data_IF_006234298476
#
_entry.id   IF_006234298476
#
_cell.length_a   1.000
_cell.length_b   1.000
_cell.length_c   1.000
_cell.angle_alpha   90.00
_cell.angle_beta   90.00
_cell.angle_gamma   90.00
#
_symmetry.space_group_name_H-M   'P 1'
#
loop_
_entity.id
_entity.type
_entity.pdbx_description
1 polymer ?
#
# COMPACT_ATOMS: atom_id res chain seq x y z
N UNK A 1 23.64 4.17 18.74
CA UNK A 1 23.93 4.10 16.98
C UNK A 1 22.75 4.07 15.95
N UNK A 2 21.75 5.13 15.50
CA UNK A 2 20.92 4.78 14.87
C UNK A 2 21.64 4.51 13.32
N UNK A 3 21.40 2.99 12.87
CA UNK A 3 21.34 2.41 11.79
C UNK A 3 20.69 2.75 11.04
N UNK A 4 20.73 3.52 9.59
CA UNK A 4 20.19 4.28 8.86
C UNK A 4 19.83 3.01 7.93
N UNK A 5 18.37 2.37 8.35
CA UNK A 5 18.32 1.50 7.33
C UNK A 5 17.50 1.31 6.60
N UNK A 6 18.15 1.31 5.08
CA UNK A 6 17.05 1.43 3.84
C UNK A 6 15.96 1.07 4.17
N UNK A 7 14.21 1.96 3.11
CA UNK A 7 13.06 1.31 3.50
C UNK A 7 13.50 -0.06 2.87
N UNK A 8 13.01 -1.01 3.87
CA UNK A 8 12.47 -2.67 3.08
C UNK A 8 10.97 -2.76 3.27
N UNK A 9 10.24 -4.01 2.51
CA UNK A 9 9.46 -4.51 2.37
C UNK A 9 9.72 -6.17 2.37
N UNK A 10 9.19 -6.74 3.28
CA UNK A 10 9.49 -8.30 4.34
C UNK A 10 8.36 -8.78 3.70
N UNK A 11 8.35 -9.61 3.24
CA UNK A 11 7.11 -10.69 2.81
C UNK A 11 7.66 -12.00 3.94
N UNK A 12 6.89 -12.43 4.81
CA UNK A 12 6.44 -13.93 5.55
C UNK A 12 5.57 -14.68 5.08
N UNK A 13 6.33 -15.65 4.52
CA UNK A 13 5.51 -16.55 4.32
C UNK A 13 5.91 -18.07 5.55
N UNK A 14 4.37 -19.10 5.35
CA UNK A 14 4.69 -19.95 5.85
C UNK A 14 4.66 -21.60 5.21
N UNK A 15 5.37 -22.41 4.70
CA UNK A 15 5.21 -23.46 4.18
C UNK A 15 4.11 -24.40 4.53
N UNK A 16 3.24 -25.20 4.27
CA UNK A 16 2.35 -25.80 4.75
C UNK A 16 2.50 -27.17 3.58
N UNK A 17 1.75 -28.43 4.11
CA UNK A 17 1.77 -29.52 2.82
C UNK A 17 1.16 -29.54 1.51
N UNK A 18 0.43 -27.99 1.44
CA UNK A 18 -0.37 -27.16 0.03
C UNK A 18 0.06 -26.52 -0.57
N UNK A 19 1.29 -26.16 0.20
CA UNK A 19 1.79 -24.86 -0.54
C UNK A 19 2.84 -23.76 -0.34
N UNK A 20 3.15 -22.79 -0.16
CA UNK A 20 3.60 -21.26 0.29
C UNK A 20 1.81 -20.68 0.69
N UNK A 21 2.05 -19.92 1.60
CA UNK A 21 1.40 -18.91 2.19
C UNK A 21 1.69 -18.11 2.69
N UNK A 22 1.00 -16.85 2.11
CA UNK A 22 1.61 -15.52 2.52
C UNK A 22 0.92 -15.27 4.18
N UNK A 23 1.84 -15.10 4.90
CA UNK A 23 1.28 -14.87 6.17
C UNK A 23 1.05 -13.17 6.01
N UNK A 24 2.39 -12.37 6.27
CA UNK A 24 2.10 -10.84 6.10
C UNK A 24 3.38 -10.58 5.49
N UNK A 25 2.67 -9.19 5.33
CA UNK A 25 4.06 -7.84 4.91
C UNK A 25 4.30 -6.99 5.50
N UNK A 26 5.24 -6.58 5.66
CA UNK A 26 5.51 -5.50 6.59
C UNK A 26 6.92 -4.51 6.27
N UNK A 27 6.53 -3.27 6.03
CA UNK A 27 7.52 -2.35 5.69
C UNK A 27 8.54 -1.99 6.91
N UNK A 28 9.44 -1.92 6.50
CA UNK A 28 10.12 -1.44 7.84
C UNK A 28 10.79 -0.12 7.00
N UNK A 29 10.51 0.96 8.02
CA UNK A 29 11.15 2.11 7.44
C UNK A 29 11.40 3.30 8.73
N UNK A 30 12.80 3.53 8.98
CA UNK A 30 13.33 4.38 10.19
C UNK A 30 13.08 3.78 11.29
N UNK A 31 12.96 2.41 11.51
CA UNK A 31 13.25 1.46 12.99
C UNK A 31 11.98 1.14 13.26
N UNK A 32 10.92 1.54 12.61
CA UNK A 32 9.41 1.41 12.66
C UNK A 32 8.78 0.30 11.63
N UNK A 33 7.89 -0.72 12.04
CA UNK A 33 7.39 -1.45 11.32
C UNK A 33 5.83 -1.39 10.98
N UNK A 34 5.38 -1.44 9.87
CA UNK A 34 4.36 -0.88 9.17
C UNK A 34 3.55 -2.51 8.59
N UNK A 35 2.49 -2.92 9.02
CA UNK A 35 1.62 -4.00 8.74
C UNK A 35 1.26 -3.06 7.03
N UNK A 36 1.34 -4.37 6.24
CA UNK A 36 1.19 -3.76 5.30
C UNK A 36 -0.26 -4.91 4.56
N UNK A 37 -0.95 -4.38 3.62
CA UNK A 37 -2.19 -5.17 3.06
C UNK A 37 -1.69 -5.21 1.86
N UNK A 38 -1.65 -6.78 1.71
CA UNK A 38 -1.14 -6.91 -0.29
C UNK A 38 -0.98 -8.26 -0.46
N UNK A 39 -1.58 -8.71 -1.35
CA UNK A 39 -1.66 -10.03 -1.80
C UNK A 39 -1.06 -10.25 -3.28
N UNK A 40 -1.09 -11.85 -3.89
CA UNK A 40 -0.59 -11.77 -5.14
C UNK A 40 -0.67 -10.88 -6.13
N UNK A 41 -0.24 -10.39 -6.95
CA UNK A 41 -0.06 -9.93 -8.19
C UNK A 41 -0.32 -8.55 -7.73
N UNK A 42 0.01 -8.12 -6.77
CA UNK A 42 -0.25 -6.97 -6.24
C UNK A 42 1.01 -5.83 -6.54
N UNK A 43 0.81 -4.70 -6.76
CA UNK A 43 1.90 -3.74 -6.80
C UNK A 43 1.73 -2.50 -5.79
N UNK A 44 2.54 -2.68 -4.71
CA UNK A 44 3.25 -1.75 -3.96
C UNK A 44 3.97 -0.38 -3.88
N UNK A 45 3.41 0.79 -3.76
CA UNK A 45 3.94 2.37 -3.85
C UNK A 45 4.31 2.43 -2.61
N UNK A 46 5.00 3.02 -2.11
CA UNK A 46 4.96 4.11 -0.58
C UNK A 46 5.69 5.01 -0.76
N UNK A 47 4.97 6.13 -0.27
CA UNK A 47 4.88 7.52 0.03
C UNK A 47 5.20 8.00 1.00
N UNK A 48 6.10 8.87 1.26
CA UNK A 48 6.57 9.60 2.52
C UNK A 48 6.39 11.14 2.69
N UNK A 49 5.62 11.52 3.65
CA UNK A 49 5.33 13.55 3.46
C UNK A 49 5.33 13.43 5.21
N UNK A 50 6.28 13.75 5.55
CA UNK A 50 6.62 14.38 7.14
C UNK A 50 6.46 13.09 7.78
N UNK A 51 5.49 12.95 9.02
CA UNK A 51 5.06 11.74 9.74
C UNK A 51 4.67 10.61 9.16
N UNK A 52 3.61 11.53 7.71
CA UNK A 52 2.67 10.50 7.07
C UNK A 52 3.26 9.51 6.42
N UNK A 53 2.75 8.15 6.09
CA UNK A 53 2.29 7.25 5.48
C UNK A 53 1.99 6.86 4.30
N UNK A 54 1.65 6.66 3.15
CA UNK A 54 0.76 6.47 1.72
C UNK A 54 1.11 5.32 1.38
N UNK A 55 0.41 4.41 1.42
CA UNK A 55 1.01 3.06 0.87
C UNK A 55 -0.38 2.73 -0.32
N UNK A 56 -0.11 2.90 -1.45
CA UNK A 56 -1.14 2.72 -2.64
C UNK A 56 -0.81 1.38 -3.58
N UNK A 57 -1.76 0.35 -3.21
CA UNK A 57 -1.70 -0.79 -3.36
C UNK A 57 -2.57 -0.92 -4.65
N UNK A 58 -1.95 -1.86 -5.74
CA UNK A 58 -2.95 -1.67 -7.00
C UNK A 58 -2.84 -3.48 -7.52
N UNK A 59 -3.98 -3.66 -7.69
CA UNK A 59 -4.18 -5.13 -8.33
C UNK A 59 -4.96 -5.09 -9.91
N UNK A 60 -3.78 -4.45 -11.47
CA UNK A 60 -4.76 -4.33 -12.18
C UNK A 60 -5.87 -5.87 -12.59
N UNK A 61 -4.49 -7.11 -12.55
CA UNK A 61 -5.50 -8.50 -13.18
C UNK A 61 -6.69 -8.47 -12.09
N UNK A 62 -7.20 -8.13 -11.10
CA UNK A 62 -8.16 -8.26 -10.26
C UNK A 62 -9.11 -6.79 -10.61
N UNK A 63 -8.40 -5.64 -10.64
CA UNK A 63 -9.03 -4.55 -11.31
C UNK A 63 -9.44 -4.04 -9.86
N UNK A 64 -8.82 -3.76 -8.90
CA UNK A 64 -8.83 -3.08 -7.68
C UNK A 64 -7.58 -2.15 -6.75
N UNK A 65 -7.45 -0.76 -5.89
CA UNK A 65 -6.84 -0.26 -5.51
C UNK A 65 -7.29 0.27 -4.20
N UNK A 66 -6.04 0.09 -3.52
CA UNK A 66 -6.44 0.54 -2.31
C UNK A 66 -5.38 1.12 -1.81
N UNK A 67 -5.88 2.24 -0.74
CA UNK A 67 -4.62 3.11 -0.48
C UNK A 67 -4.87 3.47 1.07
N UNK A 68 -3.90 3.04 1.98
CA UNK A 68 -3.41 2.89 3.56
C UNK A 68 -2.72 4.25 3.35
N UNK A 69 -3.30 5.25 5.29
CA UNK A 69 -2.30 6.11 5.57
C UNK A 69 -2.13 5.47 6.92
N UNK A 70 -0.80 5.86 7.03
CA UNK A 70 0.06 5.56 8.43
C UNK A 70 0.48 6.68 9.19
N UNK A 71 0.39 7.09 10.47
CA UNK A 71 1.33 8.20 10.92
C UNK A 71 1.91 7.37 11.82
N UNK A 72 3.72 7.62 12.07
CA UNK A 72 4.61 7.49 12.51
C UNK A 72 4.39 7.47 13.90
N UNK A 73 4.82 6.28 15.38
CA UNK A 73 5.20 5.42 14.97
C UNK A 73 3.69 4.34 15.19
N UNK A 74 2.42 4.64 14.79
CA UNK A 74 1.51 3.61 14.95
C UNK A 74 1.64 2.27 13.32
N UNK A 75 1.57 1.24 13.78
CA UNK A 75 1.96 0.15 12.75
C UNK A 75 0.89 0.09 12.08
N UNK A 76 -0.59 0.61 12.44
CA UNK A 76 -1.94 0.03 11.58
C UNK A 76 -1.59 0.79 11.04
N UNK A 77 -2.40 1.04 9.46
CA UNK A 77 -3.71 2.20 9.30
C UNK A 77 -4.61 2.89 9.82
N UNK A 78 -4.54 4.08 9.61
CA UNK A 78 -5.20 5.18 10.36
C UNK A 78 -6.07 5.56 9.97
N UNK A 79 -5.84 5.60 8.65
CA UNK A 79 -6.94 5.50 7.70
C UNK A 79 -7.10 5.10 6.40
N UNK A 80 -8.15 4.28 5.43
CA UNK A 80 -8.00 3.46 3.98
C UNK A 80 -8.93 4.05 3.44
N UNK A 81 -8.70 4.08 2.29
CA UNK A 81 -10.01 3.64 1.03
C UNK A 81 -9.30 2.73 -0.01
N UNK A 82 -10.48 2.07 -0.55
CA UNK A 82 -10.42 0.92 -1.15
C UNK A 82 -11.28 0.95 -2.14
N UNK A 83 -11.04 0.69 -3.33
CA UNK A 83 -11.84 0.92 -4.93
C UNK A 83 -11.70 -0.66 -5.16
N UNK A 84 -12.71 -1.39 -5.17
CA UNK A 84 -13.06 -2.53 -5.18
C UNK A 84 -13.04 -2.97 -6.91
N UNK A 85 -13.47 -1.97 -7.80
CA UNK A 85 -13.30 -2.27 -9.03
C UNK A 85 -13.26 -1.26 -9.74
N UNK A 86 -13.19 -1.67 -11.21
CA UNK A 86 -12.57 -0.67 -12.19
C UNK A 86 -13.31 0.59 -12.02
N UNK A 87 -15.24 0.68 -12.38
CA UNK A 87 -15.88 1.86 -12.48
C UNK A 87 -15.04 2.43 -11.43
N UNK A 88 -15.22 2.07 -10.49
CA UNK A 88 -14.80 2.93 -8.83
C UNK A 88 -14.00 3.81 -8.84
N UNK A 89 -12.52 2.76 -9.36
CA UNK A 89 -11.40 3.32 -9.90
C UNK A 89 -11.33 4.65 -11.28
N UNK A 90 -12.62 4.44 -12.25
CA UNK A 90 -12.63 5.39 -12.86
C UNK A 90 -13.31 6.92 -12.52
N UNK A 91 -14.00 6.59 -11.33
CA UNK A 91 -15.08 7.47 -11.02
C UNK A 91 -14.05 8.39 -10.12
N UNK A 92 -12.81 8.00 -9.33
CA UNK A 92 -11.88 8.93 -8.74
C UNK A 92 -10.78 9.33 -9.52
N UNK A 93 -10.04 8.21 -10.32
CA UNK A 93 -9.18 8.60 -11.14
C UNK A 93 -8.86 8.92 -12.75
N UNK A 94 -10.52 8.89 -13.33
CA UNK A 94 -10.84 8.78 -14.65
C UNK A 94 -10.53 7.68 -16.01
N UNK A 95 -11.03 7.98 -16.45
CA UNK A 95 -11.36 6.34 -17.33
C UNK A 95 -9.69 6.25 -17.96
N UNK A 96 -8.62 6.99 -17.99
CA UNK A 96 -7.29 6.45 -18.18
C UNK A 96 -6.23 6.43 -17.20
N UNK A 97 -6.69 6.04 -15.80
CA UNK A 97 -6.21 6.08 -14.87
C UNK A 97 -4.42 4.89 -14.50
N UNK A 98 -5.34 3.71 -16.02
CA UNK A 98 -3.79 3.24 -15.51
C UNK A 98 -2.52 3.93 -16.48
N UNK A 99 -2.71 5.24 -17.11
CA UNK A 99 -1.64 5.81 -17.61
C UNK A 99 -0.75 7.33 -16.19
N UNK A 100 -1.79 6.98 -15.06
CA UNK A 100 -0.97 8.05 -14.19
C UNK A 100 0.12 7.65 -13.54
N UNK A 101 0.64 8.34 -12.96
CA UNK A 101 2.07 7.69 -12.30
C UNK A 101 1.30 7.61 -10.94
N UNK A 102 1.93 6.43 -10.11
CA UNK A 102 1.44 6.26 -8.62
C UNK A 102 1.41 7.58 -7.73
N UNK A 103 2.34 8.64 -7.69
CA UNK A 103 2.47 9.86 -7.10
C UNK A 103 1.23 10.59 -7.34
N UNK A 104 0.85 10.30 -8.53
CA UNK A 104 -0.66 11.53 -9.05
C UNK A 104 -1.88 10.67 -8.39
N UNK A 105 -1.74 9.44 -8.78
CA UNK A 105 -2.67 8.64 -7.83
C UNK A 105 -3.57 8.88 -6.70
N UNK A 106 -1.80 8.36 -5.85
CA UNK A 106 -1.98 8.99 -4.36
C UNK A 106 -2.33 9.99 -3.95
N UNK A 107 -2.07 11.53 -4.43
CA UNK A 107 -1.68 13.00 -4.47
C UNK A 107 -3.71 13.24 -4.71
N UNK A 108 -4.46 12.41 -5.66
CA UNK A 108 -5.44 12.59 -5.96
C UNK A 108 -6.50 11.38 -4.74
N UNK A 109 -5.84 10.65 -4.23
CA UNK A 109 -6.90 9.54 -3.67
C UNK A 109 -6.69 9.98 -2.27
N UNK A 110 -5.86 10.73 -1.61
CA UNK A 110 -5.29 11.41 -0.55
C UNK A 110 -6.82 12.28 -0.15
N UNK A 111 -6.87 13.40 -0.72
CA UNK A 111 -8.66 14.17 -0.94
C UNK A 111 -9.34 13.36 -0.14
N UNK A 112 -9.59 12.04 -0.26
CA UNK A 112 -11.16 11.40 -0.16
C UNK A 112 -10.77 11.06 1.41
N UNK A 113 -9.54 10.59 2.09
CA UNK A 113 -9.46 10.59 3.55
C UNK A 113 -9.27 11.52 4.61
N UNK A 114 -9.90 12.75 4.30
CA UNK A 114 -10.16 14.05 4.84
C UNK A 114 -10.76 14.92 4.59
#
# INVERSE_FOLDING_TARGET
MHQITSPSIKLHTTNENQGTYLNTLTLNLNGNNYHLQGGTKDTIYVFTESIGIYVLTINKALGYMGLNSYMTPEPDPINSLFLHNHQEISEHLGNKWESLKAETIVKKLIQYLY
#
